data_IF_680423517064
#
_entry.id   IF_680423517064
#
_cell.length_a   1.000
_cell.length_b   1.000
_cell.length_c   1.000
_cell.angle_alpha   90.00
_cell.angle_beta   90.00
_cell.angle_gamma   90.00
#
_symmetry.space_group_name_H-M   'P 1'
#
loop_
_entity.id
_entity.type
_entity.pdbx_description
1 polymer ?
#
# COMPACT_ATOMS: atom_id res chain seq x y z
N UNK A 1 4.48 -7.56 -9.01
CA UNK A 1 3.64 -6.56 -9.14
C UNK A 1 2.27 -7.07 -8.55
N UNK A 2 1.37 -6.65 -7.73
CA UNK A 2 0.10 -6.97 -7.19
C UNK A 2 -1.20 -6.23 -7.51
N UNK A 3 -1.80 -6.40 -8.39
CA UNK A 3 -2.69 -5.54 -8.71
C UNK A 3 -4.41 -6.27 -8.52
N UNK A 4 -5.01 -6.47 -7.45
CA UNK A 4 -6.91 -7.02 -7.55
C UNK A 4 -7.46 -6.67 -8.81
N UNK A 5 -7.47 -5.32 -8.94
CA UNK A 5 -8.83 -4.55 -10.20
C UNK A 5 -8.35 -5.42 -11.52
N UNK A 6 -9.07 -6.11 -11.92
CA UNK A 6 -9.08 -6.52 -13.42
C UNK A 6 -8.97 -5.90 -14.40
N UNK A 7 -9.39 -4.73 -14.16
CA UNK A 7 -9.17 -3.86 -15.58
C UNK A 7 -8.16 -3.00 -15.04
N UNK A 8 -7.63 -2.62 -13.90
CA UNK A 8 -5.62 -1.84 -14.06
C UNK A 8 -5.21 -3.27 -14.43
N UNK A 9 -5.06 -4.31 -13.74
CA UNK A 9 -4.22 -5.33 -14.12
C UNK A 9 -4.54 -5.44 -15.27
N UNK A 10 -5.10 -5.62 -16.44
CA UNK A 10 -4.96 -5.45 -17.90
C UNK A 10 -4.25 -3.91 -18.59
N UNK A 11 -4.67 -2.65 -18.15
CA UNK A 11 -3.79 -1.99 -18.37
C UNK A 11 -2.22 -2.37 -17.85
N UNK A 12 -1.96 -2.57 -16.32
CA UNK A 12 -0.59 -2.85 -16.38
C UNK A 12 0.03 -4.10 -17.22
N UNK A 13 -0.62 -4.88 -17.80
CA UNK A 13 0.11 -6.33 -18.25
C UNK A 13 0.04 -5.25 -20.04
N UNK A 14 -0.48 -5.00 -20.80
CA UNK A 14 -0.55 -4.08 -21.83
C UNK A 14 0.75 -2.69 -21.44
N UNK A 15 1.03 -2.47 -20.45
CA UNK A 15 1.97 -1.24 -19.95
C UNK A 15 3.46 -1.98 -19.92
N UNK A 16 3.10 -3.53 -19.38
CA UNK A 16 4.51 -4.05 -19.33
C UNK A 16 5.16 -4.52 -20.95
N UNK A 17 4.10 -5.10 -21.74
CA UNK A 17 4.09 -5.62 -22.80
C UNK A 17 4.71 -4.52 -23.85
N UNK A 18 3.92 -3.06 -24.11
CA UNK A 18 4.18 -2.25 -24.82
C UNK A 18 6.06 -1.92 -24.83
N UNK A 19 6.17 -1.66 -23.37
CA UNK A 19 7.92 -1.15 -23.08
C UNK A 19 7.93 -2.26 -22.87
N UNK A 20 8.43 -3.52 -23.20
CA UNK A 20 9.10 -5.00 -23.36
C UNK A 20 9.55 -5.18 -22.06
N UNK A 21 9.57 -4.79 -20.63
CA UNK A 21 10.38 -5.21 -19.52
C UNK A 21 9.66 -6.65 -19.31
N UNK A 22 10.97 -7.51 -19.17
CA UNK A 22 11.04 -9.16 -19.18
C UNK A 22 10.89 -9.71 -17.87
N UNK A 23 11.68 -8.46 -17.10
CA UNK A 23 12.03 -9.17 -15.56
C UNK A 23 11.09 -8.80 -14.53
N UNK A 24 9.50 -9.21 -14.94
CA UNK A 24 8.38 -8.86 -13.69
C UNK A 24 7.55 -9.69 -14.08
N UNK A 25 7.19 -10.20 -12.35
CA UNK A 25 5.88 -11.45 -12.72
C UNK A 25 4.73 -10.56 -12.02
N UNK A 26 3.63 -10.70 -12.85
CA UNK A 26 2.32 -10.23 -12.52
C UNK A 26 1.49 -10.72 -11.38
N UNK A 27 0.65 -10.64 -10.61
CA UNK A 27 -0.40 -11.03 -9.71
C UNK A 27 -1.66 -10.40 -9.74
N UNK A 28 -2.53 -11.19 -10.37
CA UNK A 28 -3.95 -10.74 -9.99
C UNK A 28 -4.59 -11.05 -9.03
N UNK A 29 -4.04 -10.03 -7.78
CA UNK A 29 -4.27 -10.48 -6.36
C UNK A 29 -3.95 -9.04 -5.44
N UNK A 30 -5.01 -9.29 -4.56
CA UNK A 30 -4.92 -7.92 -3.70
C UNK A 30 -3.95 -8.57 -2.19
N UNK A 31 -2.76 -7.19 -2.25
CA UNK A 31 -1.71 -7.53 -0.69
C UNK A 31 -2.48 -7.53 0.49
N UNK A 32 -3.01 -8.36 1.21
CA UNK A 32 -3.60 -8.30 2.48
C UNK A 32 -2.88 -9.06 4.29
N UNK A 33 -3.46 -9.16 5.12
CA UNK A 33 -3.16 -9.95 6.45
C UNK A 33 -3.62 -11.17 6.37
N UNK A 34 -4.15 -11.75 5.40
CA UNK A 34 -4.51 -13.84 5.35
C UNK A 34 -4.79 -13.95 3.29
N UNK A 35 -4.67 -15.29 3.05
CA UNK A 35 -4.86 -16.05 2.16
C UNK A 35 -6.05 -15.91 2.00
N UNK A 36 -6.96 -15.58 1.69
CA UNK A 36 -8.16 -15.29 1.83
C UNK A 36 -9.12 -14.81 0.31
N UNK A 37 -10.21 -15.05 0.12
CA UNK A 37 -10.98 -14.46 -1.20
C UNK A 37 -11.70 -13.32 -0.11
N UNK A 38 -11.16 -11.98 -0.80
CA UNK A 38 -12.08 -10.53 -0.32
C UNK A 38 -12.59 -9.90 -1.32
N UNK A 39 -13.87 -9.19 -0.91
CA UNK A 39 -14.87 -8.36 -1.64
C UNK A 39 -14.31 -6.81 -1.54
N UNK A 40 -14.38 -7.15 -2.60
CA UNK A 40 -13.23 -5.49 -2.95
C UNK A 40 -14.16 -4.36 -4.12
N UNK A 41 -13.94 -3.82 -3.58
CA UNK A 41 -14.67 -2.45 -4.10
C UNK A 41 -14.19 -1.41 -5.20
N UNK A 42 -14.29 -2.15 -6.48
CA UNK A 42 -13.60 -1.26 -7.44
C UNK A 42 -14.42 0.05 -7.58
N UNK A 43 -13.26 1.50 -7.75
CA UNK A 43 -13.91 2.72 -7.79
C UNK A 43 -13.76 2.80 -9.46
N UNK A 44 -13.14 2.17 -10.19
CA UNK A 44 -12.60 1.88 -12.00
C UNK A 44 -12.30 3.24 -12.12
N UNK A 45 -11.43 3.96 -11.28
CA UNK A 45 -10.21 4.71 -11.23
C UNK A 45 -9.05 4.42 -10.17
N UNK A 46 -8.01 4.56 -10.52
CA UNK A 46 -6.68 4.37 -9.74
C UNK A 46 -6.88 3.78 -8.17
N UNK A 47 -8.23 3.70 -7.70
CA UNK A 47 -8.20 3.41 -6.44
C UNK A 47 -9.24 2.43 -6.33
N UNK A 48 -9.24 1.26 -5.18
CA UNK A 48 -10.21 0.55 -4.57
C UNK A 48 -9.94 0.04 -3.27
N UNK A 49 -10.86 -0.15 -2.85
CA UNK A 49 -10.33 -0.46 -1.11
C UNK A 49 -11.55 -2.12 -1.10
N UNK A 50 -11.20 -2.50 0.58
CA UNK A 50 -11.78 -3.52 1.05
C UNK A 50 -12.95 -2.83 1.79
N UNK A 51 -14.13 -2.94 1.15
CA UNK A 51 -15.75 -2.64 1.85
C UNK A 51 -16.15 -4.30 1.38
N UNK A 52 -17.11 -3.63 2.68
CA UNK A 52 -18.09 -4.60 3.26
C UNK A 52 -19.40 -4.31 2.12
N UNK A 53 -19.31 -4.79 1.16
CA UNK A 53 -20.17 -4.10 -0.21
C UNK A 53 -19.65 -4.35 -1.41
N UNK A 54 -18.93 -4.69 -1.65
CA UNK A 54 -17.40 -4.92 -2.72
C UNK A 54 -18.23 -5.82 -3.54
N UNK A 55 -18.70 -5.59 -4.83
CA UNK A 55 -19.12 -6.66 -5.92
C UNK A 55 -18.28 -7.44 -6.85
N UNK A 56 -16.84 -7.03 -6.21
CA UNK A 56 -15.85 -8.32 -7.30
C UNK A 56 -15.18 -8.79 -6.19
N UNK A 57 -15.00 -9.93 -6.16
CA UNK A 57 -13.88 -11.42 -5.61
C UNK A 57 -13.22 -10.96 -5.95
N UNK A 58 -11.90 -11.10 -5.55
CA UNK A 58 -10.32 -10.90 -5.63
C UNK A 58 -9.37 -12.01 -4.80
N UNK A 59 -8.48 -12.81 -4.97
CA UNK A 59 -7.86 -13.23 -4.63
C UNK A 59 -6.96 -12.53 -3.38
N UNK A 60 -6.88 -12.50 -2.48
CA UNK A 60 -5.62 -12.09 -2.05
C UNK A 60 -4.22 -12.92 -1.40
N UNK A 61 -3.09 -11.96 -1.20
CA UNK A 61 -2.04 -12.42 -0.71
C UNK A 61 -1.57 -12.26 0.74
N UNK A 62 -1.01 -12.88 1.33
CA UNK A 62 -0.31 -12.43 2.75
C UNK A 62 0.66 -11.77 2.40
N UNK A 63 1.17 -10.68 2.52
CA UNK A 63 2.64 -10.53 2.31
C UNK A 63 3.76 -11.03 3.37
N UNK A 64 3.37 -11.30 4.18
CA UNK A 64 4.25 -11.46 5.26
C UNK A 64 5.05 -12.67 4.79
N UNK A 65 3.96 -13.90 4.03
CA UNK A 65 4.42 -15.01 3.54
C UNK A 65 5.09 -14.43 2.42
N UNK A 66 5.23 -14.01 1.57
CA UNK A 66 5.95 -13.46 0.26
C UNK A 66 7.51 -12.86 1.11
N UNK A 67 7.57 -11.75 1.76
CA UNK A 67 8.29 -11.22 2.71
C UNK A 67 9.58 -12.85 3.10
N UNK A 68 9.15 -13.61 3.68
CA UNK A 68 9.60 -14.60 4.14
C UNK A 68 10.26 -15.66 2.98
N UNK A 69 9.42 -15.88 1.61
CA UNK A 69 10.18 -16.49 0.55
C UNK A 69 11.17 -15.96 0.00
N UNK A 70 11.72 -14.55 0.17
CA UNK A 70 13.01 -13.90 -0.20
C UNK A 70 14.17 -13.65 0.86
N UNK A 71 15.43 -13.99 0.82
CA UNK A 71 16.46 -14.17 1.67
C UNK A 71 16.26 -12.63 1.86
N UNK A 72 16.58 -11.31 0.24
CA UNK A 72 16.55 -10.18 0.76
C UNK A 72 15.63 -9.77 -0.29
N UNK A 73 15.47 -8.09 -0.02
CA UNK A 73 14.52 -7.63 -0.60
C UNK A 73 15.24 -6.06 -1.12
N UNK A 74 15.76 -5.36 -1.70
CA UNK A 74 16.44 -4.29 -2.00
C UNK A 74 15.64 -2.94 -1.69
N UNK A 75 14.07 -3.52 -2.22
CA UNK A 75 13.02 -2.27 -2.06
C UNK A 75 11.52 -2.94 -1.94
N UNK A 76 10.87 -2.69 -1.31
CA UNK A 76 9.41 -2.97 -0.79
C UNK A 76 8.58 -1.41 -0.96
N UNK A 77 7.73 -1.70 -2.49
CA UNK A 77 7.01 -0.42 -2.87
C UNK A 77 5.59 -0.34 -2.56
N UNK A 78 4.80 0.01 -1.38
CA UNK A 78 3.53 -0.27 -0.87
C UNK A 78 2.42 1.26 -1.27
N UNK A 79 1.74 0.76 -2.23
CA UNK A 79 0.99 1.68 -1.99
C UNK A 79 -0.40 1.45 -2.61
N UNK A 80 -1.66 0.49 -1.41
CA UNK A 80 -2.78 -0.24 -1.51
C UNK A 80 -3.64 0.52 -1.01
N UNK A 81 -4.10 1.91 -0.94
CA UNK A 81 -4.86 2.19 -0.73
C UNK A 81 -5.69 2.18 0.40
N UNK A 82 -5.26 2.36 1.47
CA UNK A 82 -5.91 2.21 3.11
C UNK A 82 -5.20 1.25 3.47
N UNK A 83 -4.70 0.19 2.70
CA UNK A 83 -4.76 -1.17 3.73
C UNK A 83 -3.00 -1.26 4.43
N UNK A 84 -2.05 -0.41 4.41
CA UNK A 84 -0.93 0.02 4.90
C UNK A 84 -0.72 -0.26 5.98
N UNK A 85 -1.70 0.14 6.34
CA UNK A 85 -1.25 0.18 7.96
C UNK A 85 -1.73 -1.26 8.65
N UNK A 86 -2.98 -2.14 8.49
CA UNK A 86 -2.94 -3.66 8.43
C UNK A 86 -2.07 -4.58 8.47
N UNK A 87 -1.85 -4.35 6.73
CA UNK A 87 -0.38 -4.97 6.01
C UNK A 87 0.79 -5.02 7.21
N UNK A 88 1.32 -3.55 7.32
CA UNK A 88 2.11 -3.71 8.22
C UNK A 88 2.13 -4.07 9.30
N UNK A 89 1.11 -3.89 9.70
CA UNK A 89 1.30 -4.35 11.54
C UNK A 89 1.02 -6.12 11.38
N UNK A 90 1.07 -6.68 10.72
CA UNK A 90 0.81 -8.13 10.17
C UNK A 90 2.36 -8.79 10.04
N UNK A 91 2.77 -7.35 9.23
CA UNK A 91 4.56 -7.95 8.64
C UNK A 91 5.59 -7.47 9.62
N UNK A 92 5.22 -6.79 10.78
CA UNK A 92 5.99 -5.65 11.94
C UNK A 92 7.48 -7.10 12.00
N UNK A 93 7.20 -8.05 12.33
CA UNK A 93 8.35 -9.02 12.75
C UNK A 93 9.10 -9.58 11.12
N UNK A 94 8.70 -9.11 9.93
CA UNK A 94 9.09 -9.97 9.05
C UNK A 94 9.78 -9.17 8.01
N UNK A 95 10.04 -7.43 8.33
CA UNK A 95 10.43 -6.60 7.44
C UNK A 95 12.37 -6.58 7.56
N UNK A 96 12.65 -7.36 8.30
CA UNK A 96 14.07 -7.97 8.30
C UNK A 96 14.98 -8.09 7.38
N UNK A 97 14.57 -8.48 6.24
CA UNK A 97 14.91 -8.54 4.68
C UNK A 97 14.59 -7.17 3.61
N UNK A 98 13.78 -6.67 4.05
CA UNK A 98 13.76 -5.25 3.75
C UNK A 98 15.10 -4.56 3.87
N UNK A 99 15.74 -3.72 2.90
CA UNK A 99 16.51 -2.67 2.95
C UNK A 99 16.01 -1.37 2.69
N UNK A 100 14.71 -0.60 1.93
CA UNK A 100 14.43 -0.21 1.32
C UNK A 100 12.85 -0.22 1.03
N UNK A 101 12.51 0.64 1.31
CA UNK A 101 10.49 0.58 1.60
C UNK A 101 10.09 2.06 1.55
N UNK A 102 8.99 2.16 0.84
CA UNK A 102 8.16 3.50 0.30
C UNK A 102 6.80 3.00 0.28
N UNK A 103 5.82 3.69 1.54
CA UNK A 103 4.81 3.28 1.51
C UNK A 103 3.89 5.04 1.22
N UNK A 104 3.20 4.85 0.39
CA UNK A 104 1.80 5.87 0.26
C UNK A 104 0.74 5.66 1.27
N UNK A 105 0.76 6.66 2.57
CA UNK A 105 -0.22 6.39 2.90
C UNK A 105 -1.63 6.87 3.12
N UNK A 106 -2.73 6.57 2.96
CA UNK A 106 -4.00 7.04 3.00
C UNK A 106 -5.11 6.94 4.36
N UNK A 107 -5.22 8.53 4.81
CA UNK A 107 -5.69 8.78 5.65
C UNK A 107 -7.55 9.14 5.28
N UNK A 108 -8.40 8.80 6.33
CA UNK A 108 -9.72 8.57 5.67
C UNK A 108 -10.47 9.51 7.20
N UNK A 109 -11.19 10.24 6.51
CA UNK A 109 -12.23 11.07 7.53
C UNK A 109 -12.39 10.70 8.14
N UNK A 110 -13.57 9.12 7.99
CA UNK A 110 -14.47 8.74 8.90
C UNK A 110 -13.67 7.00 9.80
N UNK A 111 -12.26 7.69 9.75
CA UNK A 111 -11.47 6.54 10.18
C UNK A 111 -10.08 7.17 11.20
N UNK A 112 -9.88 6.64 12.02
CA UNK A 112 -8.25 7.13 13.17
C UNK A 112 -7.27 6.86 11.88
N UNK A 113 -6.42 8.49 12.19
CA UNK A 113 -5.14 8.37 11.73
C UNK A 113 -4.29 7.30 12.29
N UNK A 114 -3.89 6.17 11.96
CA UNK A 114 -2.77 5.77 12.08
C UNK A 114 -1.47 5.90 11.76
N UNK A 115 -0.98 6.75 11.14
CA UNK A 115 0.25 6.58 10.33
C UNK A 115 1.31 6.25 11.82
N UNK A 116 1.20 6.65 13.26
CA UNK A 116 2.03 6.92 14.21
C UNK A 116 2.68 5.06 14.28
N UNK A 117 1.58 3.78 13.96
CA UNK A 117 2.22 3.25 14.07
C UNK A 117 2.53 2.31 12.77
N UNK A 118 2.64 2.74 11.93
CA UNK A 118 3.54 3.18 10.81
C UNK A 118 5.10 3.10 10.95
N UNK A 119 5.57 4.11 11.84
CA UNK A 119 6.21 5.13 12.14
C UNK A 119 6.85 4.16 13.14
N UNK A 120 6.45 3.97 14.08
CA UNK A 120 6.60 2.88 15.20
C UNK A 120 7.17 1.58 14.24
N UNK A 121 6.16 0.89 13.68
CA UNK A 121 6.98 -0.29 13.40
C UNK A 121 8.30 -0.14 12.25
N UNK A 122 8.23 0.65 11.40
CA UNK A 122 9.65 1.04 10.72
C UNK A 122 10.69 1.53 11.80
N UNK A 123 10.34 2.40 12.83
CA UNK A 123 11.17 2.53 13.74
C UNK A 123 12.15 0.82 14.23
N UNK A 124 11.18 0.43 14.59
CA UNK A 124 11.26 -0.95 15.38
C UNK A 124 11.87 -2.17 14.69
N UNK A 125 11.73 -2.24 13.32
CA UNK A 125 12.16 -2.88 12.61
C UNK A 125 13.47 -2.41 11.93
N UNK A 126 14.19 -1.09 12.80
CA UNK A 126 15.42 -0.71 12.02
C UNK A 126 15.62 0.01 11.01
N UNK A 127 14.78 0.91 10.53
CA UNK A 127 14.49 1.62 9.59
C UNK A 127 15.17 2.91 10.25
N UNK A 128 15.90 3.87 9.36
CA UNK A 128 15.74 5.40 9.69
C UNK A 128 14.63 5.77 8.63
N UNK A 129 13.45 6.86 8.85
CA UNK A 129 12.96 7.24 7.84
C UNK A 129 12.49 8.60 7.91
N UNK A 130 11.60 9.21 6.44
CA UNK A 130 11.96 10.78 6.14
C UNK A 130 9.86 10.71 5.58
N UNK A 131 9.83 11.66 5.97
CA UNK A 131 7.90 11.77 5.61
C UNK A 131 8.07 13.00 4.80
N UNK A 132 7.21 12.88 4.00
CA UNK A 132 6.75 13.92 2.74
C UNK A 132 5.24 13.71 2.84
N UNK A 133 4.90 15.06 2.43
CA UNK A 133 3.04 15.04 1.91
C UNK A 133 2.75 14.93 0.64
N UNK A 134 2.27 14.32 0.25
CA UNK A 134 2.03 13.97 -0.51
C UNK A 134 1.14 14.68 -1.69
N UNK A 135 0.16 15.27 -0.62
CA UNK A 135 -1.15 16.13 -1.10
C UNK A 135 -1.09 17.52 -0.21
N UNK A 136 -0.43 18.19 -0.40
CA UNK A 136 0.16 19.74 0.59
C UNK A 136 -0.95 20.28 0.82
N UNK A 137 -1.64 20.86 2.06
CA UNK A 137 -2.42 21.95 2.02
C UNK A 137 -2.05 23.47 2.25
N UNK A 138 -2.45 24.21 1.37
CA UNK A 138 -1.94 25.40 0.97
C UNK A 138 -2.29 26.14 2.34
N UNK A 139 -3.43 25.81 2.97
CA UNK A 139 -4.56 26.58 4.08
C UNK A 139 -4.88 25.67 5.09
N UNK A 140 -3.66 25.30 5.76
CA UNK A 140 -4.24 24.11 6.56
C UNK A 140 -5.51 24.22 7.88
N UNK A 141 -5.55 25.45 8.10
CA UNK A 141 -6.92 25.72 8.81
C UNK A 141 -8.33 26.19 8.42
N UNK A 142 -8.09 26.06 7.27
CA UNK A 142 -9.38 26.64 6.68
C UNK A 142 -10.46 25.72 5.80
N UNK A 143 -8.98 25.02 5.24
CA UNK A 143 -9.93 23.39 4.34
C UNK A 143 -9.38 22.41 5.18
N UNK A 144 -10.56 22.24 6.07
CA UNK A 144 -9.87 21.35 7.17
C UNK A 144 -10.31 19.40 6.14
N UNK A 145 -11.13 19.48 5.34
CA UNK A 145 -11.44 18.61 4.18
C UNK A 145 -11.94 19.46 2.84
N UNK A 146 -11.63 18.25 1.69
CA UNK A 146 -12.10 18.99 0.31
C UNK A 146 -13.59 18.19 0.59
N UNK A 147 -14.73 19.52 0.36
CA UNK A 147 -15.82 18.35 -0.15
C UNK A 147 -15.91 17.61 -1.16
N UNK A 148 -16.56 16.67 -1.37
CA UNK A 148 -16.47 15.33 -1.54
C UNK A 148 -15.05 14.46 -1.75
N UNK A 149 -14.50 14.79 -0.94
CA UNK A 149 -13.01 13.67 -0.70
C UNK A 149 -13.38 13.17 0.77
N UNK A 150 -13.55 11.97 0.49
CA UNK A 150 -13.21 10.78 1.89
C UNK A 150 -11.78 10.60 2.58
N UNK A 151 -10.78 11.25 1.86
CA UNK A 151 -9.05 11.23 2.22
C UNK A 151 -9.34 12.73 3.37
N UNK A 152 -8.38 12.73 4.07
CA UNK A 152 -8.06 13.93 4.84
C UNK A 152 -6.40 13.87 5.03
N UNK A 153 -5.46 13.34 4.53
CA UNK A 153 -3.98 12.81 4.74
C UNK A 153 -3.42 12.18 3.63
N UNK A 154 -2.20 12.16 3.27
CA UNK A 154 -1.34 11.68 2.39
C UNK A 154 -0.21 11.58 2.27
N UNK A 155 0.40 11.01 3.05
CA UNK A 155 1.83 10.79 3.10
C UNK A 155 2.97 9.70 2.21
N UNK A 156 3.83 10.58 1.69
CA UNK A 156 4.66 9.82 1.53
C UNK A 156 5.84 9.02 2.21
N UNK A 157 5.94 7.50 2.82
CA UNK A 157 6.91 7.38 3.95
C UNK A 157 7.91 6.59 3.61
N UNK A 158 9.50 7.44 3.31
CA UNK A 158 10.57 6.43 2.96
C UNK A 158 11.10 6.25 3.83
N UNK A 159 11.35 4.56 4.22
CA UNK A 159 12.28 4.07 5.16
C UNK A 159 13.70 3.32 4.22
N UNK A 160 14.46 3.43 4.89
CA UNK A 160 16.29 3.10 4.59
C UNK A 160 16.85 2.53 6.14
N UNK A 161 17.93 1.43 5.73
CA UNK A 161 18.98 0.80 6.24
C UNK A 161 20.37 1.61 6.03
N UNK A 162 20.57 1.96 7.13
CA UNK A 162 22.16 2.60 7.25
C UNK A 162 23.67 1.79 7.53
N UNK A 163 23.24 0.64 7.06
CA UNK A 163 24.56 -0.60 7.37
C UNK A 163 23.82 -2.04 7.47
#
# INVERSE_FOLDING_TARGET
AFEPDPLIFNFLKENISKNKIKNVTLNEKAVWISNDILNFASEGADGGNLEAGGNTKVEAVRLKDILHKHKEIDFLKMDIEGAETEVLIDCKDSLGNVKNVFIEYHSFIEKNQNVSDILEILNKSGFRYFVENAAPRMAPFINISKPGQSMDMQLNIFGYRTS
#
